data_IF_485900504709
#
_entry.id   IF_485900504709
#
_cell.length_a   1.000
_cell.length_b   1.000
_cell.length_c   1.000
_cell.angle_alpha   90.00
_cell.angle_beta   90.00
_cell.angle_gamma   90.00
#
_symmetry.space_group_name_H-M   'P 1'
#
loop_
_entity.id
_entity.type
_entity.pdbx_description
1 polymer ?
#
# COMPACT_ATOMS: atom_id res chain seq x y z
N UNK A 1 3.60 1.71 7.20
CA UNK A 1 3.74 0.85 6.36
C UNK A 1 2.70 -0.50 7.58
N UNK A 2 2.24 -1.34 6.83
CA UNK A 2 0.99 -2.70 7.05
C UNK A 2 1.95 -2.77 8.32
N UNK A 3 2.90 -3.46 8.39
CA UNK A 3 3.61 -4.52 9.50
C UNK A 3 3.53 -3.34 10.16
N UNK A 4 4.30 -2.40 10.84
CA UNK A 4 4.30 -1.38 11.72
C UNK A 4 2.87 -1.11 12.01
N UNK A 5 2.34 -0.69 11.54
CA UNK A 5 0.66 -0.86 12.09
C UNK A 5 0.54 -2.15 13.09
N UNK A 6 0.96 -3.30 12.34
CA UNK A 6 0.24 -4.66 13.33
C UNK A 6 0.91 -5.04 14.72
N UNK A 7 2.30 -4.50 13.91
CA UNK A 7 3.06 -4.43 15.60
C UNK A 7 2.93 -3.22 16.50
N UNK A 8 2.54 -1.92 16.16
CA UNK A 8 1.90 -1.28 17.26
C UNK A 8 0.77 -1.70 17.82
N UNK A 9 -0.18 -1.75 17.14
CA UNK A 9 -1.74 -2.24 17.42
C UNK A 9 -1.33 -3.49 18.62
N UNK A 10 -0.55 -4.73 18.18
CA UNK A 10 -0.11 -5.80 18.74
C UNK A 10 0.18 -5.22 19.94
N UNK A 11 1.86 -4.82 20.28
CA UNK A 11 2.31 -3.92 21.68
C UNK A 11 1.02 -3.05 22.43
N UNK A 12 0.18 -2.61 21.50
CA UNK A 12 -0.68 -2.09 22.34
C UNK A 12 -1.90 -3.02 22.95
N UNK A 13 -2.29 -4.27 22.35
CA UNK A 13 -2.88 -5.23 22.80
C UNK A 13 -2.10 -5.80 23.83
N UNK A 14 -0.71 -6.26 24.08
CA UNK A 14 0.12 -6.58 24.70
C UNK A 14 -0.22 -6.21 26.06
N UNK A 15 -0.14 -4.98 26.27
CA UNK A 15 0.27 -3.73 27.03
C UNK A 15 -1.08 -4.00 28.04
N UNK A 16 -2.65 -4.56 27.32
CA UNK A 16 -3.70 -4.34 27.54
C UNK A 16 -4.44 -2.65 27.85
N UNK A 17 -3.49 -1.60 26.97
CA UNK A 17 -4.18 -0.54 26.41
C UNK A 17 -5.14 -0.86 25.62
N UNK A 18 -5.25 -1.47 25.07
CA UNK A 18 -6.99 -1.42 23.79
C UNK A 18 -7.67 -2.20 25.34
N UNK A 19 -7.73 -3.02 25.68
CA UNK A 19 -8.81 -3.34 26.66
C UNK A 19 -9.44 -1.93 27.64
N UNK A 20 -8.02 -1.28 28.09
CA UNK A 20 -8.33 -0.36 29.00
C UNK A 20 -8.87 1.23 28.02
N UNK A 21 -8.77 0.87 26.76
CA UNK A 21 -9.62 1.99 26.06
C UNK A 21 -11.00 1.59 26.09
N UNK A 22 -11.46 0.04 26.02
CA UNK A 22 -13.13 -0.56 25.97
C UNK A 22 -13.73 -0.30 27.61
N UNK A 23 -12.66 -0.35 28.36
CA UNK A 23 -13.45 -0.02 29.92
C UNK A 23 -14.41 1.59 30.31
N UNK A 24 -13.39 1.91 29.41
CA UNK A 24 -13.34 3.88 29.17
C UNK A 24 -14.72 3.86 28.64
N UNK A 25 -14.93 3.22 27.70
CA UNK A 25 -16.04 3.05 26.93
C UNK A 25 -15.81 3.60 25.14
N UNK A 26 -14.39 3.72 25.29
CA UNK A 26 -13.89 4.02 23.85
C UNK A 26 -13.81 3.15 22.75
N UNK A 27 -14.55 3.37 21.61
CA UNK A 27 -14.49 1.93 20.63
C UNK A 27 -12.97 2.00 20.00
N UNK A 28 -12.04 1.03 19.91
CA UNK A 28 -10.56 0.83 19.43
C UNK A 28 -10.34 1.02 18.27
N UNK A 29 -11.39 0.68 17.43
CA UNK A 29 -11.52 0.39 15.87
C UNK A 29 -11.88 1.48 15.36
N UNK A 30 -12.64 2.51 16.07
CA UNK A 30 -12.73 4.50 15.41
C UNK A 30 -11.67 4.82 15.96
N UNK A 31 -11.34 4.87 17.03
CA UNK A 31 -10.20 5.38 17.87
C UNK A 31 -8.49 5.57 17.10
N UNK A 32 -8.12 3.77 16.54
CA UNK A 32 -6.82 3.41 16.72
C UNK A 32 -6.91 3.36 15.45
N UNK A 33 -8.24 2.31 14.62
CA UNK A 33 -7.72 1.94 13.00
C UNK A 33 -8.48 2.84 11.86
N UNK A 34 -9.62 3.86 11.89
CA UNK A 34 -10.04 4.43 11.36
C UNK A 34 -8.82 5.93 10.99
N UNK A 35 -8.39 6.23 11.81
CA UNK A 35 -7.46 7.34 11.39
C UNK A 35 -6.36 6.73 10.60
N UNK A 36 -5.79 5.55 10.76
CA UNK A 36 -4.49 4.81 10.11
C UNK A 36 -4.83 4.69 8.99
N UNK A 37 -6.40 4.17 8.72
CA UNK A 37 -6.57 3.54 7.28
C UNK A 37 -6.96 4.99 6.52
N UNK A 38 -7.23 6.11 6.97
CA UNK A 38 -7.39 6.90 6.49
C UNK A 38 -6.14 7.61 5.91
N UNK A 39 -5.10 7.97 6.51
CA UNK A 39 -3.68 8.16 6.41
C UNK A 39 -2.93 7.51 5.46
N UNK A 40 -3.30 6.23 5.52
CA UNK A 40 -2.89 5.05 4.74
C UNK A 40 -3.36 5.29 2.95
N UNK A 41 -4.53 5.60 3.14
CA UNK A 41 -5.22 5.80 1.75
C UNK A 41 -4.91 6.96 1.14
N UNK A 42 -5.12 8.07 1.85
CA UNK A 42 -4.23 9.56 0.90
C UNK A 42 -2.48 9.31 0.86
N UNK A 43 -1.88 8.17 1.51
CA UNK A 43 -0.52 8.49 1.46
C UNK A 43 -0.28 7.54 0.17
N UNK A 44 -1.10 6.67 -0.17
CA UNK A 44 -0.62 5.69 -1.29
C UNK A 44 -0.73 6.12 -2.41
N UNK A 45 -1.68 7.06 -3.16
CA UNK A 45 -1.80 7.55 -4.30
C UNK A 45 -0.45 8.65 -4.56
N UNK A 46 -0.38 9.41 -3.41
CA UNK A 46 1.21 10.41 -3.25
C UNK A 46 2.33 9.88 -3.15
N UNK A 47 2.53 8.62 -2.81
CA UNK A 47 3.68 7.75 -2.80
C UNK A 47 3.72 6.89 -4.35
N UNK A 48 2.70 6.67 -5.04
CA UNK A 48 2.35 6.14 -5.73
C UNK A 48 2.83 7.00 -7.61
N UNK A 49 3.00 8.26 -7.31
CA UNK A 49 3.09 9.38 -8.01
C UNK A 49 4.09 9.46 -8.24
N UNK A 50 5.02 9.65 -6.57
CA UNK A 50 6.62 10.23 -6.67
C UNK A 50 7.16 8.61 -7.16
N UNK A 51 7.23 7.63 -6.81
CA UNK A 51 7.51 6.33 -7.63
C UNK A 51 7.29 6.63 -8.77
N UNK A 52 6.20 7.04 -9.54
CA UNK A 52 6.47 7.18 -10.89
C UNK A 52 7.01 7.69 -11.52
N UNK A 53 7.47 9.38 -11.11
CA UNK A 53 8.07 10.36 -11.21
C UNK A 53 9.64 10.22 -11.42
N UNK A 54 10.18 9.11 -9.74
CA UNK A 54 11.79 8.65 -9.57
C UNK A 54 11.71 7.39 -10.41
N UNK A 55 10.55 6.86 -11.13
CA UNK A 55 11.17 5.62 -12.18
C UNK A 55 10.95 6.06 -13.29
N UNK A 56 10.65 7.54 -14.23
CA UNK A 56 10.86 8.08 -15.22
C UNK A 56 11.91 8.46 -15.41
N UNK A 57 12.70 9.27 -14.35
CA UNK A 57 13.92 10.02 -14.13
C UNK A 57 14.97 8.61 -14.06
N UNK A 58 14.66 7.40 -13.49
CA UNK A 58 15.27 6.73 -13.31
C UNK A 58 15.50 5.74 -14.81
N UNK A 59 15.16 5.73 -15.04
CA UNK A 59 15.09 4.84 -16.44
C UNK A 59 15.39 5.90 -17.83
N UNK A 60 15.84 6.85 -17.66
CA UNK A 60 16.40 8.09 -18.58
C UNK A 60 17.50 8.16 -18.05
N UNK A 61 18.09 7.85 -17.04
CA UNK A 61 19.54 7.58 -16.61
C UNK A 61 20.31 6.35 -16.79
N UNK A 62 19.52 5.63 -16.51
CA UNK A 62 19.66 4.32 -17.14
C UNK A 62 20.15 4.35 -18.83
N UNK A 63 18.74 4.39 -19.90
CA UNK A 63 18.71 4.59 -21.24
C UNK A 63 20.40 5.15 -21.58
N UNK A 64 20.08 6.82 -20.69
CA UNK A 64 21.83 7.42 -21.27
C UNK A 64 22.83 6.49 -21.19
N UNK A 65 23.37 5.98 -20.01
CA UNK A 65 24.89 5.56 -19.81
C UNK A 65 24.59 4.24 -20.47
N UNK A 66 23.82 3.57 -20.94
CA UNK A 66 23.33 1.78 -21.07
C UNK A 66 23.38 2.06 -22.45
N UNK A 67 22.57 2.74 -23.25
CA UNK A 67 21.97 2.86 -24.52
C UNK A 67 22.45 4.13 -25.15
N UNK A 68 23.42 4.94 -24.86
CA UNK A 68 23.49 6.19 -24.99
C UNK A 68 22.50 7.22 -25.74
N UNK A 69 20.92 7.08 -25.51
CA UNK A 69 20.31 7.91 -25.76
C UNK A 69 19.84 8.83 -24.85
N UNK A 70 19.78 10.28 -25.64
CA UNK A 70 20.06 11.14 -24.84
C UNK A 70 18.63 11.63 -24.14
N UNK A 71 18.26 12.79 -23.22
CA UNK A 71 17.56 12.39 -22.53
C UNK A 71 16.26 12.65 -22.68
N UNK A 72 15.63 14.11 -23.94
CA UNK A 72 14.91 14.34 -24.75
C UNK A 72 14.31 13.11 -25.33
N UNK A 73 15.07 12.30 -25.96
CA UNK A 73 14.71 11.31 -27.04
C UNK A 73 13.72 10.48 -26.17
N UNK A 74 14.23 9.74 -24.87
CA UNK A 74 13.49 8.94 -24.26
C UNK A 74 12.45 9.73 -23.58
N UNK A 75 12.16 10.57 -22.92
CA UNK A 75 11.15 11.68 -22.78
C UNK A 75 9.92 11.58 -24.22
N UNK A 76 10.33 12.08 -24.81
CA UNK A 76 9.18 11.91 -26.13
C UNK A 76 9.06 10.39 -26.42
N UNK A 77 9.43 9.59 -26.81
CA UNK A 77 9.52 7.90 -26.77
C UNK A 77 8.06 7.80 -25.50
N UNK A 78 8.47 7.77 -24.11
CA UNK A 78 7.48 7.72 -23.14
C UNK A 78 5.83 8.35 -23.35
N UNK A 79 6.23 9.84 -23.93
CA UNK A 79 4.90 10.33 -24.14
C UNK A 79 3.37 9.60 -25.37
N UNK A 80 4.60 8.80 -26.02
CA UNK A 80 3.69 8.14 -27.35
C UNK A 80 4.07 6.94 -27.08
N UNK A 81 4.21 6.67 -26.07
CA UNK A 81 4.41 4.74 -25.66
C UNK A 81 3.34 4.68 -24.35
N UNK A 82 3.69 5.74 -23.22
CA UNK A 82 2.88 5.54 -22.42
C UNK A 82 1.70 6.88 -22.10
N UNK A 83 0.47 6.36 -22.81
CA UNK A 83 -1.14 7.24 -22.06
C UNK A 83 -0.92 8.03 -21.27
N UNK A 84 -1.87 9.15 -20.91
CA UNK A 84 -2.24 9.81 -19.64
C UNK A 84 -2.99 8.77 -18.91
N UNK A 85 -3.59 7.85 -19.52
CA UNK A 85 -4.83 6.98 -19.18
C UNK A 85 -4.16 5.83 -18.34
N UNK A 86 -2.78 5.25 -18.44
CA UNK A 86 -2.23 4.97 -17.35
C UNK A 86 -1.88 4.87 -16.57
N UNK A 87 -1.59 6.62 -16.17
CA UNK A 87 -1.59 7.18 -15.34
C UNK A 87 -2.67 7.50 -13.88
N UNK A 88 -3.95 7.62 -14.92
CA UNK A 88 -5.42 7.79 -14.09
C UNK A 88 -5.71 6.06 -13.16
N UNK A 89 -5.70 5.21 -14.06
CA UNK A 89 -5.69 3.82 -13.67
C UNK A 89 -5.00 3.32 -12.26
N UNK A 90 -3.51 3.72 -12.42
CA UNK A 90 -3.00 3.83 -11.44
C UNK A 90 -3.15 4.30 -10.42
N UNK A 91 -3.48 5.79 -10.65
CA UNK A 91 -4.04 6.34 -9.40
C UNK A 91 -5.07 6.13 -8.66
N UNK A 92 -6.35 5.98 -9.25
CA UNK A 92 -7.10 5.30 -8.98
C UNK A 92 -6.65 3.91 -8.17
N UNK A 93 -6.45 2.89 -8.27
CA UNK A 93 -5.82 1.74 -7.62
C UNK A 93 -5.14 1.56 -6.29
N UNK A 94 -4.41 2.70 -6.89
CA UNK A 94 -3.23 3.22 -5.43
C UNK A 94 -4.23 3.04 -3.55
N UNK A 95 -5.25 4.06 -4.21
CA UNK A 95 -5.64 4.17 -2.49
C UNK A 95 -6.53 2.61 -2.31
N UNK A 96 -7.23 2.23 -3.17
CA UNK A 96 -7.70 0.88 -2.62
C UNK A 96 -6.48 0.10 -1.76
N UNK A 97 -5.42 -0.07 -2.78
CA UNK A 97 -4.14 -0.91 -2.03
C UNK A 97 -3.92 -0.34 -0.63
N UNK A 98 -3.91 0.93 -0.63
CA UNK A 98 -3.53 1.27 0.52
C UNK A 98 -4.66 1.29 1.59
N UNK A 99 -6.16 0.89 1.28
CA UNK A 99 -6.63 0.58 2.40
C UNK A 99 -6.52 -1.03 2.33
N UNK A 100 -6.40 -1.77 1.95
CA UNK A 100 -6.22 -3.31 2.27
C UNK A 100 -4.65 -3.50 2.79
N UNK A 101 -4.09 -2.78 2.27
CA UNK A 101 -2.33 -3.14 3.14
C UNK A 101 -2.98 -2.45 4.82
N UNK A 102 -3.36 -1.51 4.69
CA UNK A 102 -3.90 -0.64 6.60
C UNK A 102 -4.96 -1.32 6.86
N UNK A 103 -5.66 -2.28 6.62
CA UNK A 103 -6.79 -3.18 7.19
C UNK A 103 -6.44 -4.39 7.34
N UNK A 104 -5.38 -4.96 6.47
CA UNK A 104 -4.28 -6.02 6.69
C UNK A 104 -3.90 -6.09 8.09
N UNK A 105 -3.05 -5.02 8.16
CA UNK A 105 -1.96 -4.29 9.14
C UNK A 105 -3.11 -4.46 10.79
N UNK A 106 -4.02 -3.62 10.53
CA UNK A 106 -4.99 -3.55 11.52
C UNK A 106 -5.57 -4.66 12.22
N UNK A 107 -6.17 -5.87 11.78
CA UNK A 107 -6.72 -7.03 12.08
C UNK A 107 -5.73 -7.80 12.08
N UNK A 108 -4.64 -7.93 11.89
CA UNK A 108 -3.90 -8.68 12.35
C UNK A 108 -2.49 -8.43 13.81
N UNK A 109 -2.94 -7.17 14.11
CA UNK A 109 -2.50 -6.60 15.15
C UNK A 109 -3.65 -6.59 16.16
N UNK A 110 -4.60 -6.56 15.88
CA UNK A 110 -5.93 -6.24 17.23
C UNK A 110 -6.51 -8.05 17.33
N UNK A 111 -5.71 -9.12 16.58
CA UNK A 111 -5.58 -10.38 16.76
C UNK A 111 -5.07 -10.96 17.55
N UNK A 112 -3.60 -10.36 18.25
CA UNK A 112 -2.50 -10.54 19.00
C UNK A 112 -3.14 -10.73 20.71
N UNK A 113 -3.26 -12.30 21.21
CA UNK A 113 -4.01 -12.60 22.18
C UNK A 113 -2.35 -13.26 23.00
N UNK A 114 -1.64 -13.59 22.58
CA UNK A 114 0.12 -14.12 23.65
C UNK A 114 0.74 -13.20 23.32
N UNK A 115 1.56 -13.78 23.93
CA UNK A 115 3.55 -13.11 24.14
C UNK A 115 3.69 -12.38 23.09
N UNK A 116 4.77 -11.38 23.34
CA UNK A 116 5.97 -11.06 22.52
C UNK A 116 6.05 -11.14 21.15
N UNK A 117 6.37 -12.81 21.56
CA UNK A 117 6.51 -13.65 20.02
C UNK A 117 5.48 -13.70 19.45
N UNK A 118 3.91 -13.46 19.65
CA UNK A 118 2.98 -13.71 18.57
C UNK A 118 2.33 -12.57 17.92
N UNK A 119 3.11 -11.30 18.29
CA UNK A 119 2.73 -9.94 17.71
C UNK A 119 4.19 -10.59 16.55
N UNK A 120 5.41 -11.02 16.76
CA UNK A 120 5.75 -11.01 15.52
C UNK A 120 5.58 -12.14 14.66
N UNK A 121 4.62 -13.28 14.89
CA UNK A 121 3.78 -14.17 14.33
C UNK A 121 3.05 -12.93 13.67
N UNK A 122 1.90 -12.81 13.81
CA UNK A 122 1.01 -11.63 13.63
C UNK A 122 1.59 -10.32 12.48
N UNK A 123 2.17 -9.87 12.86
CA UNK A 123 3.07 -9.13 12.29
C UNK A 123 3.57 -9.10 10.67
N UNK A 124 4.40 -10.61 10.23
CA UNK A 124 4.32 -11.71 9.59
C UNK A 124 3.37 -11.87 8.60
N UNK A 125 2.13 -12.43 9.55
CA UNK A 125 0.89 -12.73 8.51
C UNK A 125 0.52 -11.74 8.49
N UNK A 126 0.44 -10.04 8.67
CA UNK A 126 -0.17 -9.43 8.10
C UNK A 126 0.44 -8.84 6.93
N UNK A 127 1.39 -9.05 6.72
CA UNK A 127 2.20 -8.75 5.60
C UNK A 127 2.04 -9.54 3.91
N UNK A 128 1.70 -11.06 4.52
CA UNK A 128 2.02 -12.22 3.53
C UNK A 128 0.59 -11.85 3.07
N UNK A 129 -0.40 -11.75 4.24
CA UNK A 129 -2.05 -11.53 3.67
C UNK A 129 -1.99 -10.50 2.92
N UNK A 130 -1.80 -9.38 3.50
CA UNK A 130 -1.88 -8.19 2.74
C UNK A 130 -1.08 -8.15 1.05
N UNK A 131 -0.02 -8.46 0.89
CA UNK A 131 0.73 -8.62 -0.84
C UNK A 131 0.01 -9.87 -1.28
N UNK A 132 -0.86 -10.74 -0.78
CA UNK A 132 -1.66 -11.68 -1.46
C UNK A 132 -2.68 -11.25 -1.84
N UNK A 133 -3.48 -10.22 -0.87
CA UNK A 133 -4.70 -9.70 -1.13
C UNK A 133 -4.46 -8.48 -2.27
N UNK A 134 -3.28 -7.79 -2.55
CA UNK A 134 -3.53 -6.71 -3.41
C UNK A 134 -2.78 -7.64 -4.70
N UNK A 135 -1.96 -8.94 -4.54
CA UNK A 135 -1.83 -9.38 -5.82
C UNK A 135 -3.27 -9.90 -6.46
N UNK A 136 -3.83 -10.43 -5.58
CA UNK A 136 -5.26 -11.17 -6.44
C UNK A 136 -6.27 -9.95 -6.88
N UNK A 137 -6.44 -8.59 -6.20
CA UNK A 137 -7.22 -7.53 -6.28
C UNK A 137 -6.53 -7.03 -7.52
N UNK A 138 -5.30 -6.73 -8.38
CA UNK A 138 -4.80 -6.38 -8.77
C UNK A 138 -4.97 -7.19 -10.51
N UNK A 139 -4.67 -8.33 -10.00
CA UNK A 139 -4.94 -9.33 -11.03
C UNK A 139 -6.82 -9.44 -11.47
N UNK A 140 -7.22 -9.10 -10.34
CA UNK A 140 -8.72 -8.84 -11.07
C UNK A 140 -8.89 -7.65 -11.87
N UNK A 141 -8.55 -6.65 -11.10
CA UNK A 141 -8.57 -5.50 -12.24
C UNK A 141 -7.73 -5.34 -13.69
N UNK A 142 -6.51 -5.90 -13.33
CA UNK A 142 -6.09 -5.90 -14.72
C UNK A 142 -6.52 -6.99 -15.78
N UNK A 143 -7.25 -8.17 -15.42
CA UNK A 143 -7.99 -8.58 -16.28
C UNK A 143 -9.63 -7.74 -16.74
N UNK A 144 -9.97 -6.95 -16.09
CA UNK A 144 -11.16 -6.10 -15.85
C UNK A 144 -10.60 -4.69 -16.78
N UNK A 145 -9.73 -4.42 -16.83
CA UNK A 145 -9.26 -3.27 -17.54
C UNK A 145 -8.54 -3.67 -19.15
N UNK A 146 -8.07 -4.89 -19.18
CA UNK A 146 -7.77 -5.78 -20.40
C UNK A 146 -9.64 -6.00 -21.12
N UNK A 147 -10.26 -6.42 -20.78
CA UNK A 147 -11.73 -6.61 -20.93
C UNK A 147 -12.25 -5.34 -21.65
N UNK A 148 -12.23 -4.27 -20.61
CA UNK A 148 -12.75 -3.04 -21.32
C UNK A 148 -12.29 -2.39 -22.29
N UNK A 149 -11.00 -2.73 -22.83
CA UNK A 149 -10.39 -2.29 -24.14
C UNK A 149 -9.21 -1.14 -23.89
N UNK A 150 -8.51 -0.96 -22.91
CA UNK A 150 -8.07 0.02 -22.04
C UNK A 150 -6.36 -0.78 -21.94
N UNK A 151 -6.04 -1.48 -22.95
CA UNK A 151 -4.95 -1.89 -23.27
C UNK A 151 -4.48 -2.47 -24.65
#
# INVERSE_FOLDING_TARGET
>A
SGSAFAAQIGTMRLTEEVDAMQTIGISPMEALVVPRIMAAVLMMPLLGFYAAAVAIIGGAVVGQFMLGIPFWTFLSRIQDVVPIYDLWVGLLKAPVFGLIVALAGCYHGMQVKGNSEDVGLRTTMAVVTGIFAVIVIDAFFAVFFTKVGWA
#
